data_IF_736636525567
#
_entry.id   IF_736636525567
#
_cell.length_a   1.000
_cell.length_b   1.000
_cell.length_c   1.000
_cell.angle_alpha   90.00
_cell.angle_beta   90.00
_cell.angle_gamma   90.00
#
_symmetry.space_group_name_H-M   'P 1'
#
loop_
_entity.id
_entity.type
_entity.pdbx_description
1 polymer ?
#
# COMPACT_ATOMS: atom_id res chain seq x y z
N UNK A 1 -1.65 33.59 36.10
CA UNK A 1 -1.81 33.14 34.37
C UNK A 1 -1.17 31.84 34.45
N UNK A 2 -1.83 31.08 33.48
CA UNK A 2 -0.94 29.65 33.25
C UNK A 2 -1.08 30.18 31.87
N UNK A 3 0.46 29.90 31.31
CA UNK A 3 0.17 30.23 29.51
C UNK A 3 0.95 29.03 29.08
N UNK A 4 0.06 27.71 28.39
CA UNK A 4 1.09 26.55 28.40
C UNK A 4 1.22 26.78 26.46
N UNK A 5 2.11 27.02 26.07
CA UNK A 5 2.49 27.66 24.49
C UNK A 5 2.69 25.79 23.78
N UNK A 6 1.48 25.69 23.35
CA UNK A 6 1.50 24.41 22.48
C UNK A 6 2.02 24.50 21.63
N UNK A 7 2.73 23.68 21.07
CA UNK A 7 3.07 22.81 19.68
C UNK A 7 3.98 23.64 18.93
N UNK A 8 5.25 23.49 19.12
CA UNK A 8 6.45 23.63 17.84
C UNK A 8 6.96 22.37 17.40
N UNK A 9 5.95 22.01 16.78
CA UNK A 9 5.83 21.20 15.91
C UNK A 9 6.37 21.74 14.36
N UNK A 10 7.59 22.22 14.52
CA UNK A 10 7.92 22.17 13.09
C UNK A 10 8.15 20.74 12.69
N UNK A 11 7.20 19.99 11.71
CA UNK A 11 6.85 18.92 11.00
C UNK A 11 7.90 19.11 10.35
N UNK A 12 9.37 18.77 10.44
CA UNK A 12 9.78 18.70 9.33
C UNK A 12 9.64 17.41 8.13
N UNK A 13 9.69 18.55 6.68
CA UNK A 13 9.57 18.27 5.82
C UNK A 13 9.71 17.18 5.43
N UNK A 14 8.93 15.93 5.36
CA UNK A 14 9.82 14.98 4.98
C UNK A 14 9.46 14.67 3.30
N UNK A 15 11.01 15.09 2.38
CA UNK A 15 10.67 15.23 1.15
C UNK A 15 10.57 13.89 0.64
N UNK A 16 8.80 13.73 -0.20
CA UNK A 16 8.75 12.48 -0.56
C UNK A 16 9.40 12.41 -1.65
N UNK A 17 10.75 11.62 -2.05
CA UNK A 17 10.68 11.45 -3.19
C UNK A 17 9.85 9.89 -4.33
N UNK A 18 9.21 10.58 -4.66
CA UNK A 18 8.49 9.89 -5.56
C UNK A 18 9.07 9.20 -6.87
N UNK A 19 9.17 7.84 -6.66
CA UNK A 19 10.17 7.07 -8.30
C UNK A 19 8.99 6.19 -8.73
N UNK A 20 8.82 7.22 -10.13
CA UNK A 20 7.76 6.54 -10.91
C UNK A 20 8.49 5.33 -11.38
N UNK A 21 8.06 3.92 -11.26
CA UNK A 21 8.92 2.71 -12.06
C UNK A 21 8.40 2.37 -13.37
N UNK A 22 8.97 1.89 -14.14
CA UNK A 22 8.52 1.12 -15.91
C UNK A 22 7.92 0.71 -15.69
N UNK A 23 6.79 0.76 -17.19
CA UNK A 23 6.01 0.02 -17.33
C UNK A 23 5.55 -1.57 -17.05
N UNK A 24 5.02 -2.83 -16.39
CA UNK A 24 5.51 -4.06 -17.04
C UNK A 24 4.25 -4.52 -17.52
N UNK A 25 4.56 -5.71 -18.59
CA UNK A 25 3.78 -6.04 -19.36
C UNK A 25 2.96 -7.27 -19.01
N UNK A 26 2.12 -7.45 -19.02
CA UNK A 26 1.35 -8.69 -18.08
C UNK A 26 0.67 -9.64 -19.62
N UNK A 27 0.95 -11.43 -18.80
CA UNK A 27 0.54 -12.20 -20.15
C UNK A 27 -1.01 -12.00 -20.52
N UNK A 28 -1.92 -11.08 -20.78
CA UNK A 28 -2.80 -10.57 -20.76
C UNK A 28 -3.00 -8.73 -21.70
N UNK A 29 -1.73 -8.76 -21.94
CA UNK A 29 -1.52 -7.17 -22.62
C UNK A 29 -1.71 -6.08 -22.36
N UNK A 30 -1.91 -5.74 -20.46
CA UNK A 30 -2.35 -4.86 -20.05
C UNK A 30 -1.15 -4.52 -19.49
N UNK A 31 -1.00 -2.74 -19.89
CA UNK A 31 0.32 -2.52 -19.74
C UNK A 31 0.25 -1.62 -18.05
N UNK A 32 0.92 -1.88 -17.33
CA UNK A 32 0.53 -1.16 -15.44
C UNK A 32 1.59 -0.07 -15.75
N UNK A 33 1.48 1.39 -14.78
CA UNK A 33 2.75 1.89 -14.30
C UNK A 33 2.32 2.12 -13.06
N UNK A 34 3.84 2.13 -12.28
CA UNK A 34 3.85 2.46 -10.74
C UNK A 34 4.43 3.89 -10.72
N UNK A 35 3.61 4.25 -9.18
CA UNK A 35 4.52 5.48 -9.09
C UNK A 35 4.95 4.94 -6.84
N UNK A 36 6.25 5.13 -6.66
CA UNK A 36 6.38 4.68 -5.04
C UNK A 36 6.70 5.86 -4.54
N UNK A 37 5.93 5.76 -3.67
CA UNK A 37 6.18 7.02 -2.34
C UNK A 37 7.41 6.44 -1.20
N UNK A 38 8.33 7.07 -1.05
CA UNK A 38 9.29 6.07 -0.02
C UNK A 38 9.41 6.95 1.01
N UNK A 39 9.74 6.67 2.60
CA UNK A 39 9.85 7.46 3.62
C UNK A 39 11.46 6.81 4.43
N UNK A 40 12.57 7.45 4.65
CA UNK A 40 13.19 6.96 5.41
C UNK A 40 14.14 5.44 5.08
N UNK A 41 13.82 5.14 3.54
CA UNK A 41 14.58 4.59 2.65
C UNK A 41 13.31 3.23 2.42
N UNK A 42 12.31 3.33 3.02
CA UNK A 42 11.63 2.18 2.70
C UNK A 42 9.93 2.37 2.14
N UNK A 43 9.90 1.86 0.98
CA UNK A 43 8.32 1.74 0.35
C UNK A 43 7.18 1.92 1.32
N UNK A 44 6.62 3.24 1.36
CA UNK A 44 5.52 3.09 2.16
C UNK A 44 4.17 3.12 1.55
N UNK A 45 4.06 3.66 0.23
CA UNK A 45 3.25 3.63 -0.84
C UNK A 45 3.46 3.28 -2.49
N UNK A 46 2.36 2.65 -3.08
CA UNK A 46 2.48 2.21 -4.39
C UNK A 46 1.50 2.16 -4.65
N UNK A 47 1.27 3.46 -5.94
CA UNK A 47 0.35 3.67 -6.48
C UNK A 47 0.62 3.07 -7.84
N UNK A 48 -0.86 1.77 -8.34
CA UNK A 48 -0.86 1.28 -9.63
C UNK A 48 -1.31 1.83 -10.79
N UNK A 49 -0.91 2.25 -12.20
CA UNK A 49 -1.78 2.63 -13.33
C UNK A 49 -2.02 2.20 -14.24
N UNK A 50 -3.00 2.09 -15.18
CA UNK A 50 -3.34 1.72 -16.51
C UNK A 50 -3.67 2.79 -17.02
N UNK A 51 -3.15 2.74 -18.30
CA UNK A 51 -3.54 3.86 -19.47
C UNK A 51 -4.57 3.14 -20.56
N UNK A 52 -5.72 3.65 -20.25
CA UNK A 52 -6.98 2.79 -20.77
C UNK A 52 -7.09 3.28 -22.22
N UNK A 53 -6.81 4.85 -22.19
CA UNK A 53 -6.91 5.77 -23.22
C UNK A 53 -5.54 5.95 -23.91
N UNK A 54 -4.96 5.67 -25.32
CA UNK A 54 -4.30 6.58 -25.35
C UNK A 54 -4.27 7.92 -25.55
N UNK A 55 -5.33 7.73 -26.56
CA UNK A 55 -5.42 9.32 -27.12
C UNK A 55 -5.75 10.33 -26.33
N UNK A 56 -6.35 10.11 -24.88
CA UNK A 56 -6.07 11.06 -23.85
C UNK A 56 -4.30 11.45 -22.76
N UNK A 57 -3.69 10.21 -22.73
CA UNK A 57 -2.54 10.25 -22.16
C UNK A 57 -3.03 10.12 -20.27
N UNK A 58 -3.82 9.97 -20.05
CA UNK A 58 -4.12 9.86 -18.85
C UNK A 58 -3.97 8.65 -18.42
N UNK A 59 -3.25 8.30 -17.08
CA UNK A 59 -2.75 7.30 -16.30
C UNK A 59 -4.35 7.25 -15.35
N UNK A 60 -4.62 6.23 -15.21
CA UNK A 60 -6.28 5.51 -14.81
C UNK A 60 -5.45 5.08 -13.17
N UNK A 61 -6.01 5.60 -11.92
CA UNK A 61 -5.31 4.78 -10.61
C UNK A 61 -6.38 3.34 -10.95
N UNK A 62 -5.67 2.73 -10.90
CA UNK A 62 -5.94 1.10 -10.41
C UNK A 62 -6.44 0.52 -9.08
N UNK A 63 -4.58 0.41 -8.54
CA UNK A 63 -4.63 -0.50 -6.85
C UNK A 63 -3.53 0.62 -6.57
N UNK A 64 -3.84 0.73 -4.91
CA UNK A 64 -2.89 1.07 -3.78
C UNK A 64 -2.51 0.17 -3.02
N UNK A 65 -1.23 0.07 -3.01
CA UNK A 65 -0.42 -0.52 -1.97
C UNK A 65 -0.13 0.76 -0.93
N UNK A 66 -0.50 0.28 0.58
CA UNK A 66 -0.14 1.17 1.95
C UNK A 66 0.64 -0.34 2.73
N UNK A 67 1.79 0.09 2.84
CA UNK A 67 3.08 -0.38 3.59
C UNK A 67 3.25 0.37 5.30
N UNK A 68 3.03 -1.08 6.54
CA UNK A 68 2.86 -0.53 7.47
C UNK A 68 4.26 -1.21 8.02
N UNK A 69 5.36 -0.79 8.84
CA UNK A 69 6.69 -1.71 9.50
C UNK A 69 6.31 -1.16 10.75
N UNK A 70 6.53 -2.52 11.44
CA UNK A 70 6.52 -2.78 12.80
C UNK A 70 7.96 -3.49 12.95
N UNK A 71 9.32 -2.26 13.63
CA UNK A 71 10.33 -2.93 13.32
C UNK A 71 10.90 -3.60 14.76
N UNK A 72 10.07 -3.50 15.66
CA UNK A 72 10.28 -4.01 17.14
C UNK A 72 9.70 -5.76 16.93
N UNK A 73 8.15 -5.50 16.43
CA UNK A 73 7.58 -7.09 16.36
C UNK A 73 7.89 -7.87 15.08
N UNK A 74 9.22 -6.86 14.42
CA UNK A 74 9.11 -7.92 12.76
C UNK A 74 8.75 -8.37 11.77
N UNK A 75 7.49 -6.74 12.19
CA UNK A 75 6.10 -7.70 10.91
C UNK A 75 6.14 -6.23 10.51
N UNK A 76 5.87 -6.92 8.96
CA UNK A 76 4.75 -5.57 7.65
C UNK A 76 3.56 -5.92 7.72
N UNK A 77 2.49 -4.69 7.54
CA UNK A 77 1.56 -4.47 7.15
C UNK A 77 1.19 -4.50 5.41
N UNK A 78 1.12 -5.26 4.82
CA UNK A 78 0.51 -4.41 3.46
C UNK A 78 -0.90 -3.96 3.38
N UNK A 79 -1.63 -3.11 2.97
CA UNK A 79 -3.30 -2.99 2.96
C UNK A 79 -3.04 -2.62 1.32
N UNK A 80 -4.27 -3.09 0.83
CA UNK A 80 -4.68 -3.09 -1.00
C UNK A 80 -5.76 -2.40 -0.99
N UNK A 81 -6.11 -1.51 -1.78
CA UNK A 81 -6.71 -0.56 -2.00
C UNK A 81 -7.29 -0.68 -3.51
N UNK A 82 -8.46 -0.44 -4.12
CA UNK A 82 -8.87 -1.05 -5.67
C UNK A 82 -9.58 0.13 -5.71
N UNK A 83 -9.24 0.84 -6.78
CA UNK A 83 -10.21 2.36 -7.51
C UNK A 83 -11.77 2.01 -7.52
N UNK A 84 -12.41 2.48 -7.18
CA UNK A 84 -13.89 2.51 -7.31
C UNK A 84 -14.44 3.68 -8.26
N UNK A 85 -14.16 2.70 -9.93
CA UNK A 85 -14.70 4.49 -10.90
C UNK A 85 -15.68 4.79 -10.45
N UNK A 86 -16.99 4.46 -9.88
CA UNK A 86 -18.09 5.18 -9.99
C UNK A 86 -18.56 6.04 -8.98
N UNK A 87 -17.37 5.70 -7.73
CA UNK A 87 -17.41 6.52 -6.71
C UNK A 87 -16.36 7.87 -6.41
N UNK A 88 -15.13 7.21 -7.42
CA UNK A 88 -13.88 8.23 -7.63
C UNK A 88 -13.57 8.13 -6.02
N UNK A 89 -13.23 7.03 -5.62
CA UNK A 89 -12.68 7.10 -4.64
C UNK A 89 -11.42 5.48 -4.39
N UNK A 90 -10.88 5.29 -3.30
CA UNK A 90 -10.00 4.25 -3.14
C UNK A 90 -10.68 3.40 -1.83
N UNK A 91 -11.07 2.03 -2.65
CA UNK A 91 -12.08 1.23 -1.34
C UNK A 91 -10.62 0.23 -1.14
N UNK A 92 -10.79 -0.14 0.24
CA UNK A 92 -10.26 -1.23 0.78
C UNK A 92 -11.09 -2.74 0.45
N UNK A 93 -9.41 -3.29 -0.37
CA UNK A 93 -10.01 -4.67 -0.82
C UNK A 93 -9.34 -5.49 0.19
N UNK A 94 -8.38 -5.60 0.69
CA UNK A 94 -7.31 -7.20 0.74
C UNK A 94 -6.39 -6.59 2.00
N UNK A 95 -5.34 -6.89 2.40
CA UNK A 95 -4.54 -7.08 3.77
C UNK A 95 -3.83 -8.34 3.96
N UNK A 96 -1.96 -7.82 4.02
CA UNK A 96 -1.57 -9.13 4.07
C UNK A 96 -0.58 -9.03 5.27
N UNK A 97 -0.56 -9.61 6.35
CA UNK A 97 0.61 -9.44 6.93
C UNK A 97 1.33 -10.43 7.01
N UNK A 98 3.06 -10.16 7.05
CA UNK A 98 4.02 -10.65 7.11
C UNK A 98 4.68 -10.76 8.54
N UNK A 99 5.05 -11.64 9.07
CA UNK A 99 5.52 -11.73 10.31
C UNK A 99 6.68 -12.63 10.18
N UNK A 100 7.55 -12.18 10.97
CA UNK A 100 8.93 -12.75 10.74
C UNK A 100 9.39 -13.43 11.94
N UNK A 101 10.04 -13.97 12.09
CA UNK A 101 11.00 -15.29 13.54
C UNK A 101 11.91 -15.45 12.84
N UNK A 102 12.93 -16.24 13.81
CA UNK A 102 14.21 -16.50 13.35
C UNK A 102 13.75 -17.84 12.63
N UNK A 103 13.35 -19.10 12.40
CA UNK A 103 13.74 -19.73 11.96
C UNK A 103 12.35 -20.06 11.19
N UNK A 104 11.36 -18.88 10.90
CA UNK A 104 9.94 -18.80 10.14
C UNK A 104 9.65 -17.58 9.48
N UNK A 105 8.77 -17.46 8.60
CA UNK A 105 7.81 -16.44 8.22
C UNK A 105 6.95 -16.72 7.99
N UNK A 106 5.75 -16.36 8.87
CA UNK A 106 4.38 -16.15 8.42
C UNK A 106 3.68 -15.21 7.63
N UNK A 107 3.22 -15.25 6.81
CA UNK A 107 2.23 -14.94 5.96
C UNK A 107 0.69 -15.35 5.72
N UNK A 108 0.18 -14.06 6.10
CA UNK A 108 -1.55 -13.86 6.61
C UNK A 108 -2.01 -13.10 5.12
N UNK A 109 -3.39 -13.47 4.63
CA UNK A 109 -4.03 -12.81 3.53
C UNK A 109 -5.35 -12.92 4.16
N UNK A 110 -6.02 -12.00 4.10
CA UNK A 110 -7.40 -11.31 4.66
C UNK A 110 -7.84 -10.74 3.07
N UNK A 111 -9.57 -10.52 2.98
CA UNK A 111 -9.94 -10.56 1.93
C UNK A 111 -11.03 -9.08 3.39
N UNK A 112 -11.23 -8.35 2.30
CA UNK A 112 -12.14 -6.97 3.57
C UNK A 112 -13.50 -6.92 2.72
N UNK A 113 -14.33 -7.97 3.88
CA UNK A 113 -15.85 -7.62 3.89
C UNK A 113 -16.79 -6.36 4.05
N UNK A 114 -17.22 -6.02 3.29
CA UNK A 114 -17.67 -4.78 3.32
C UNK A 114 -19.16 -4.69 4.05
N UNK A 115 -19.52 -5.78 3.83
CA UNK A 115 -21.12 -5.93 4.97
C UNK A 115 -20.37 -5.79 7.00
N UNK A 116 -19.61 -6.52 6.33
CA UNK A 116 -18.95 -7.12 8.30
C UNK A 116 -18.09 -5.74 8.65
N UNK A 117 -17.50 -4.94 7.55
CA UNK A 117 -16.67 -3.55 8.31
C UNK A 117 -15.36 -4.57 8.70
N UNK A 118 -14.91 -5.47 8.35
CA UNK A 118 -13.44 -6.65 8.88
C UNK A 118 -13.28 -6.84 7.78
N UNK A 119 -11.65 -7.78 7.78
CA UNK A 119 -11.09 -8.20 7.50
C UNK A 119 -11.41 -9.98 7.94
N UNK A 120 -12.12 -10.72 6.88
CA UNK A 120 -11.93 -12.07 6.51
C UNK A 120 -10.43 -12.63 5.83
N UNK A 121 -9.88 -13.65 7.18
CA UNK A 121 -8.54 -14.60 6.68
C UNK A 121 -8.68 -15.32 5.74
N UNK A 122 -8.39 -15.52 4.88
CA UNK A 122 -8.63 -16.30 3.40
C UNK A 122 -7.16 -17.00 3.03
N UNK A 123 -6.08 -16.95 3.56
CA UNK A 123 -4.83 -17.77 3.72
C UNK A 123 -4.23 -17.31 4.38
N UNK A 124 -3.55 -18.32 4.65
CA UNK A 124 -1.97 -18.62 5.71
C UNK A 124 -0.98 -19.36 5.60
N UNK A 125 0.12 -19.14 5.51
CA UNK A 125 0.88 -19.71 5.04
C UNK A 125 2.61 -19.58 6.30
N UNK A 126 3.57 -20.54 6.35
CA UNK A 126 4.40 -20.45 6.39
C UNK A 126 5.72 -20.66 6.18
N UNK A 127 6.78 -20.59 6.00
CA UNK A 127 8.01 -20.85 5.31
C UNK A 127 8.89 -20.78 6.22
N UNK A 128 9.57 -21.97 6.26
CA UNK A 128 11.10 -21.97 7.44
C UNK A 128 11.93 -22.01 6.24
N UNK A 129 12.71 -21.36 6.86
CA UNK A 129 14.18 -21.08 6.23
C UNK A 129 15.48 -22.33 6.52
#
# INVERSE_FOLDING_TARGET
MKTITFFKRVLASAALVSVCGFACATNNGKQFIHNDTMEGGKLVCREIYAMNDAASGILNPVKMYKYSYDTDQQKTVKSTYAWNIFKNTWETESRTVISRYETETSVEYSVWNKEKGSFDLSKKIYIHN
#
